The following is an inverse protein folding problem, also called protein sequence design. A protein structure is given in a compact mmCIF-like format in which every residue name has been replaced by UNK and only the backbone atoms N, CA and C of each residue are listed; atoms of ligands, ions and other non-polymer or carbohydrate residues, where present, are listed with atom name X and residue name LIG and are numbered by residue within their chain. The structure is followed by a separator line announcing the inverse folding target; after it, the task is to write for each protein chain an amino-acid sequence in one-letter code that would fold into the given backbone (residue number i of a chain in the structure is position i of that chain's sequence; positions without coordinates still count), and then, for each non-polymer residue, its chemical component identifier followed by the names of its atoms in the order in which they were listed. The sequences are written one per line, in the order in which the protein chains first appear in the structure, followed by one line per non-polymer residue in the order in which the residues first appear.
data_IF_914494847655
#
_entry.id   IF_914494847655
#
_cell.length_a   1.000
_cell.length_b   1.000
_cell.length_c   1.000
_cell.angle_alpha   90.00
_cell.angle_beta   90.00
_cell.angle_gamma   90.00
#
_symmetry.space_group_name_H-M   'P 1'
#
loop_
_entity.id
_entity.type
_entity.pdbx_description
1 polymer ?
#
# COMPACT_ATOMS: atom_id res chain seq x y z
N UNK A 1 0.56 -14.43 -6.03
CA UNK A 1 0.20 -14.33 -4.32
C UNK A 1 -1.20 -15.02 -4.58
N UNK A 2 -1.34 -16.58 -3.74
CA UNK A 2 -2.61 -17.35 -3.78
C UNK A 2 -3.70 -16.88 -2.65
N UNK A 3 -3.78 -15.73 -2.85
CA UNK A 3 -5.35 -15.18 -2.02
C UNK A 3 -6.11 -15.77 -2.87
N UNK A 4 -7.78 -16.25 -1.70
CA UNK A 4 -9.05 -16.77 -2.00
C UNK A 4 -9.64 -15.64 -2.57
N UNK A 5 -10.46 -15.67 -3.78
CA UNK A 5 -11.20 -14.83 -4.09
C UNK A 5 -11.73 -13.84 -3.00
N UNK A 6 -12.69 -14.06 -2.46
CA UNK A 6 -13.19 -13.71 -1.38
C UNK A 6 -12.43 -12.92 -0.65
N UNK A 7 -11.06 -13.00 -0.27
CA UNK A 7 -10.50 -12.58 0.95
C UNK A 7 -9.16 -11.39 0.00
N UNK A 8 -9.81 -11.13 -1.40
CA UNK A 8 -8.72 -10.41 -2.20
C UNK A 8 -9.07 -8.64 -1.81
N UNK A 9 -10.69 -8.50 -1.43
CA UNK A 9 -11.54 -6.93 -1.22
C UNK A 9 -10.52 -6.50 0.05
N UNK A 10 -10.52 -7.14 1.10
CA UNK A 10 -9.74 -6.91 2.33
C UNK A 10 -8.94 -6.41 2.17
N UNK A 11 -7.68 -7.97 1.61
CA UNK A 11 -6.64 -7.62 1.47
C UNK A 11 -5.83 -6.00 0.68
N UNK A 12 -6.92 -5.62 -0.34
CA UNK A 12 -6.83 -4.58 -1.36
C UNK A 12 -7.08 -3.52 -0.31
N UNK A 13 -7.73 -3.41 0.12
CA UNK A 13 -8.13 -2.07 1.31
C UNK A 13 -6.73 -2.44 2.52
N UNK A 14 -6.78 -3.25 3.22
CA UNK A 14 -5.16 -3.20 3.98
C UNK A 14 -4.21 -2.38 3.25
N UNK A 15 -4.05 -3.21 2.02
CA UNK A 15 -2.88 -2.20 1.33
C UNK A 15 -2.90 -0.89 0.80
N UNK A 16 -4.15 -0.62 0.69
CA UNK A 16 -4.15 0.85 0.53
C UNK A 16 -3.90 1.41 1.46
N UNK A 17 -4.82 1.05 2.99
CA UNK A 17 -4.59 1.63 4.02
C UNK A 17 -2.75 1.61 4.60
N UNK A 18 -2.23 1.01 4.28
CA UNK A 18 -0.93 0.64 3.84
C UNK A 18 0.19 1.69 3.46
N UNK A 19 -0.40 1.97 2.18
CA UNK A 19 0.50 3.26 0.79
C UNK A 19 -0.07 4.67 2.26
N UNK A 20 -1.15 4.85 2.38
CA UNK A 20 -1.45 6.02 2.91
C UNK A 20 -0.68 6.20 4.24
N UNK A 21 -0.71 4.95 4.86
CA UNK A 21 0.25 5.35 5.91
C UNK A 21 1.84 5.77 5.84
N UNK A 22 2.26 4.44 4.77
CA UNK A 22 3.70 4.93 4.50
C UNK A 22 3.98 6.18 3.74
N UNK A 23 2.73 7.26 3.05
CA UNK A 23 2.72 8.62 2.23
C UNK A 23 2.82 9.44 3.70
N UNK A 24 2.39 9.43 4.42
CA UNK A 24 2.88 9.91 5.69
C UNK A 24 3.96 9.67 6.46
N UNK A 25 4.31 8.51 6.51
CA UNK A 25 5.43 8.26 7.06
C UNK A 25 6.91 8.86 5.79
N UNK A 26 6.77 8.98 4.33
CA UNK A 26 7.57 10.25 3.61
C UNK A 26 7.59 11.02 4.41
N UNK A 27 6.54 12.10 4.29
CA UNK A 27 6.41 13.22 4.70
C UNK A 27 7.21 13.73 5.66
N UNK A 28 6.95 13.01 6.94
CA UNK A 28 7.27 12.95 8.64
C UNK A 28 8.97 12.82 8.24
N UNK A 29 9.58 12.03 7.21
CA UNK A 29 11.13 11.87 7.37
C UNK A 29 11.40 12.74 6.30
N UNK A 30 10.51 13.50 5.40
CA UNK A 30 11.09 14.36 4.98
C UNK A 30 11.14 15.97 5.77
N UNK A 31 10.28 16.02 6.67
CA UNK A 31 10.82 17.16 8.04
C UNK A 31 11.81 17.01 8.41
N UNK A 32 12.46 16.20 8.62
CA UNK A 32 13.45 15.66 9.15
C UNK A 32 13.83 14.70 10.33
N UNK A 33 12.32 14.14 10.51
CA UNK A 33 12.36 12.98 11.45
C UNK A 33 12.34 11.57 10.81
N UNK A 34 13.19 10.79 10.18
CA UNK A 34 13.44 9.59 9.91
C UNK A 34 12.93 8.53 10.88
N UNK A 35 12.07 8.12 11.16
CA UNK A 35 11.61 7.64 12.02
C UNK A 35 12.16 5.48 12.08
N UNK A 36 12.56 5.06 10.74
CA UNK A 36 12.66 3.81 10.25
C UNK A 36 13.50 3.85 8.98
N UNK A 37 12.53 4.04 8.06
CA UNK A 37 13.25 3.90 6.59
C UNK A 37 13.36 5.58 6.22
N UNK A 38 14.27 5.92 5.42
CA UNK A 38 14.25 6.85 4.60
C UNK A 38 12.88 7.77 4.05
N UNK A 39 12.54 8.96 4.06
CA UNK A 39 11.84 9.42 3.59
C UNK A 39 10.77 9.10 2.39
N UNK A 40 12.60 8.72 1.44
CA UNK A 40 12.60 8.55 -0.78
C UNK A 40 11.92 7.34 -0.47
N UNK A 41 12.40 5.83 0.75
CA UNK A 41 12.22 4.44 0.84
C UNK A 41 10.57 4.29 1.29
N UNK A 42 10.47 4.91 2.25
CA UNK A 42 8.62 5.00 2.89
C UNK A 42 7.55 5.65 1.27
N UNK A 43 8.57 6.59 0.68
CA UNK A 43 7.16 6.89 -0.57
C UNK A 43 7.33 5.22 -1.78
N UNK A 44 8.73 4.56 -1.90
CA UNK A 44 8.75 3.72 -2.87
C UNK A 44 7.84 2.28 -2.31
N UNK A 45 7.52 2.38 -0.56
CA UNK A 45 6.65 1.19 -0.23
C UNK A 45 5.15 1.93 -0.31
N UNK A 46 5.15 3.11 -0.45
CA UNK A 46 3.84 3.85 -0.42
C UNK A 46 3.48 3.05 -2.21
N UNK A 47 3.84 3.47 -3.21
CA UNK A 47 4.03 3.21 -4.46
C UNK A 47 3.55 1.53 -4.79
N UNK A 48 4.38 0.37 -3.98
CA UNK A 48 4.25 -0.70 -4.39
C UNK A 48 2.98 -0.94 -3.33
N UNK A 49 2.51 -0.67 -2.24
CA UNK A 49 1.19 -1.18 -1.63
C UNK A 49 0.10 -0.53 -2.52
N UNK A 50 -0.03 0.83 -2.78
CA UNK A 50 -0.52 0.88 -3.55
C UNK A 50 -1.19 0.35 -5.79
N UNK A 51 -0.03 0.02 -5.97
CA UNK A 51 0.07 -0.61 -7.35
C UNK A 51 -0.64 -1.95 -6.83
N UNK A 52 -0.21 -2.45 -6.05
CA UNK A 52 -1.03 -4.66 -5.32
C UNK A 52 -2.12 -4.26 -4.86
N UNK A 53 -2.25 -2.83 -4.12
CA UNK A 53 -3.68 -2.87 -3.75
C UNK A 53 -4.49 -2.41 -4.85
N UNK A 54 -4.71 -1.57 -5.75
CA UNK A 54 -6.09 -1.19 -7.13
C UNK A 54 -5.32 -2.91 -7.72
N UNK A 55 -4.08 -3.37 -7.88
CA UNK A 55 -4.58 -4.65 -8.84
C UNK A 55 -5.58 -5.73 -8.06
N UNK A 56 -5.39 -5.86 -6.67
CA UNK A 56 -6.18 -6.79 -6.30
C UNK A 56 -7.55 -6.26 -6.22
N UNK A 57 -8.08 -4.93 -6.42
CA UNK A 57 -9.22 -5.05 -6.72
C UNK A 57 -10.02 -4.85 -7.68
N UNK A 58 -9.04 -4.70 -8.56
CA UNK A 58 -9.24 -5.23 -10.27
C UNK A 58 -9.57 -6.53 -10.41
N UNK A 59 -8.52 -7.53 -10.04
CA UNK A 59 -8.90 -8.84 -9.74
C UNK A 59 -10.46 -8.91 -9.15
N UNK A 60 -10.50 -8.65 -7.90
CA UNK A 60 -12.04 -8.88 -7.31
C UNK A 60 -13.41 -8.46 -8.15
N UNK A 61 -13.00 -7.50 -8.54
CA UNK A 61 -14.19 -6.81 -9.27
C UNK A 61 -14.72 -7.69 -10.77
N UNK A 62 -13.27 -7.36 -12.08
CA UNK A 62 -13.37 -8.11 -12.94
C UNK A 62 -13.45 -9.88 -13.09
N UNK A 63 -13.48 -10.47 -12.09
CA UNK A 63 -13.71 -12.17 -11.73
C UNK A 63 -15.15 -12.48 -10.92
N UNK A 64 -15.76 -11.42 -10.55
CA UNK A 64 -17.21 -11.83 -10.01
C UNK A 64 -18.56 -11.74 -10.92
#
# INVERSE_FOLDING_TARGET
MFLRDKDKPMASKLLLTGSFAAVLFSVFGALGSDIYLASSQWLLVSIVLAIWGVYLLLEAEFRS
#
